data_IF_724480192202
#
_entry.id   IF_724480192202
#
_cell.length_a   1.000
_cell.length_b   1.000
_cell.length_c   1.000
_cell.angle_alpha   90.00
_cell.angle_beta   90.00
_cell.angle_gamma   90.00
#
_symmetry.space_group_name_H-M   'P 1'
#
loop_
_entity.id
_entity.type
_entity.pdbx_description
1 polymer ?
#
# COMPACT_ATOMS: atom_id res chain seq x y z
N UNK A 1 0.55 -32.31 -5.18
CA UNK A 1 -0.48 -33.28 -4.68
C UNK A 1 0.19 -33.39 -3.52
N UNK A 2 0.60 -33.00 -2.32
CA UNK A 2 1.09 -34.10 -1.29
C UNK A 2 0.50 -34.23 -0.52
N UNK A 3 0.48 -35.42 -0.06
CA UNK A 3 -0.72 -36.31 0.62
C UNK A 3 -0.90 -35.68 2.11
N UNK A 4 -1.95 -36.25 2.81
CA UNK A 4 -2.60 -36.17 4.02
C UNK A 4 -1.78 -35.88 4.77
N UNK A 5 -1.01 -35.38 5.88
CA UNK A 5 -0.74 -34.97 7.09
C UNK A 5 -0.98 -36.28 8.40
N UNK A 6 0.12 -37.44 8.03
CA UNK A 6 -0.26 -38.36 9.09
C UNK A 6 -0.27 -37.43 10.01
N UNK A 7 -1.72 -37.78 11.33
CA UNK A 7 -1.56 -37.79 12.79
C UNK A 7 -0.84 -39.30 13.55
N UNK A 8 -0.20 -38.71 14.45
CA UNK A 8 0.39 -39.70 14.93
C UNK A 8 0.24 -39.15 16.83
N UNK A 9 -0.79 -40.08 17.07
CA UNK A 9 -1.41 -39.52 18.47
C UNK A 9 -0.60 -40.55 19.38
N UNK A 10 0.35 -40.68 20.02
CA UNK A 10 0.86 -41.67 20.90
C UNK A 10 -0.42 -41.56 21.88
N UNK A 11 -0.92 -42.36 22.22
CA UNK A 11 -1.61 -42.07 23.55
C UNK A 11 -0.98 -43.63 24.05
N UNK A 12 0.00 -43.25 25.27
CA UNK A 12 0.90 -44.11 26.23
C UNK A 12 -0.27 -44.55 27.16
N UNK A 13 -0.38 -45.86 27.60
CA UNK A 13 -1.27 -46.21 29.02
C UNK A 13 -0.03 -46.31 29.86
N UNK A 14 -0.08 -45.96 31.03
CA UNK A 14 0.81 -46.39 31.98
C UNK A 14 -0.15 -46.98 32.85
N UNK A 15 0.64 -48.09 33.51
CA UNK A 15 -0.35 -48.99 35.39
C UNK A 15 -1.52 -49.53 34.37
N UNK A 16 -1.60 -50.60 33.15
CA UNK A 16 -2.24 -51.48 33.02
C UNK A 16 -1.70 -52.88 33.99
N UNK A 17 -2.50 -52.91 34.80
CA UNK A 17 -2.65 -54.15 35.80
C UNK A 17 -3.47 -55.04 34.98
N UNK A 18 -2.95 -56.10 35.10
CA UNK A 18 -3.42 -57.26 33.60
C UNK A 18 -4.24 -58.17 35.11
N UNK A 19 -5.06 -57.79 36.10
CA UNK A 19 -5.46 -58.63 36.87
C UNK A 19 -7.00 -57.67 37.26
N UNK A 20 -7.47 -56.60 36.51
CA UNK A 20 -8.80 -55.93 37.24
C UNK A 20 -9.36 -55.28 35.77
N UNK A 21 -10.03 -56.14 34.69
CA UNK A 21 -10.70 -55.66 33.60
C UNK A 21 -11.57 -54.42 34.24
N UNK A 22 -11.37 -53.44 35.26
CA UNK A 22 -11.97 -52.40 35.15
C UNK A 22 -11.80 -51.46 34.25
N UNK A 23 -12.82 -51.37 33.07
CA UNK A 23 -12.71 -50.58 32.00
C UNK A 23 -12.61 -48.96 32.44
N UNK A 24 -10.94 -48.51 32.33
CA UNK A 24 -10.70 -47.33 32.65
C UNK A 24 -12.27 -46.64 31.64
N UNK A 25 -12.48 -45.57 32.53
CA UNK A 25 -13.78 -44.10 32.25
C UNK A 25 -13.38 -44.30 30.21
N UNK A 26 -14.44 -44.08 29.87
CA UNK A 26 -14.50 -43.56 28.28
C UNK A 26 -13.37 -42.01 28.34
N UNK A 27 -12.55 -42.31 27.27
CA UNK A 27 -11.68 -40.77 27.08
C UNK A 27 -12.61 -40.42 26.08
N UNK A 28 -12.90 -39.18 25.82
CA UNK A 28 -13.53 -38.32 24.44
C UNK A 28 -11.48 -37.79 24.02
N UNK A 29 -11.36 -38.08 22.80
CA UNK A 29 -10.47 -36.95 22.10
C UNK A 29 -11.25 -36.01 20.71
N UNK A 30 -10.63 -34.61 21.55
CA UNK A 30 -11.30 -33.88 20.75
C UNK A 30 -10.55 -33.44 19.44
N UNK A 31 -10.79 -33.81 18.40
CA UNK A 31 -9.70 -33.20 16.87
C UNK A 31 -10.63 -31.92 16.66
N UNK A 32 -9.97 -30.78 16.32
CA UNK A 32 -10.68 -29.99 15.94
C UNK A 32 -9.81 -29.44 14.38
N UNK A 33 -10.42 -29.29 13.35
CA UNK A 33 -10.14 -28.92 11.97
C UNK A 33 -8.83 -27.47 11.90
N UNK A 34 -8.34 -27.55 10.93
CA UNK A 34 -7.84 -26.25 11.06
C UNK A 34 -7.66 -25.86 9.77
N UNK A 35 -7.81 -24.63 9.34
CA UNK A 35 -8.43 -23.26 8.75
C UNK A 35 -6.83 -22.23 8.07
N UNK A 36 -7.08 -21.48 7.18
CA UNK A 36 -5.88 -20.95 6.87
C UNK A 36 -6.25 -19.81 6.53
N UNK A 37 -5.69 -18.61 7.78
CA UNK A 37 -5.60 -17.44 7.12
C UNK A 37 -4.75 -16.62 6.61
N UNK A 38 -5.13 -16.13 5.40
CA UNK A 38 -4.20 -15.47 4.29
C UNK A 38 -4.34 -13.69 4.75
N UNK A 39 -3.28 -13.41 4.85
CA UNK A 39 -3.08 -11.76 4.97
C UNK A 39 -2.25 -11.50 3.95
N UNK A 40 -2.81 -10.11 3.62
CA UNK A 40 -2.03 -8.90 2.78
C UNK A 40 -2.18 -7.77 2.96
N UNK A 41 -1.49 -6.76 2.56
CA UNK A 41 -1.57 -5.48 2.04
C UNK A 41 -1.55 -4.71 1.32
N UNK A 42 -2.52 -3.80 1.18
CA UNK A 42 -2.96 -3.14 0.02
C UNK A 42 -2.87 -1.27 0.02
N UNK A 43 -2.00 -1.11 -0.80
CA UNK A 43 -1.00 -1.35 -1.48
C UNK A 43 0.35 -2.31 -0.95
N UNK A 44 0.99 -2.73 -1.71
CA UNK A 44 1.99 -3.66 -1.12
C UNK A 44 3.11 -3.32 -0.22
N UNK A 45 3.55 -2.03 -0.89
CA UNK A 45 4.74 -1.11 -0.01
C UNK A 45 4.36 -0.03 0.36
N UNK A 46 3.41 -0.24 0.99
CA UNK A 46 2.39 1.03 1.96
C UNK A 46 2.59 1.02 3.80
N UNK A 47 2.52 -0.21 3.69
CA UNK A 47 2.55 -0.98 5.16
C UNK A 47 2.95 -2.56 5.03
N UNK A 48 2.90 -3.25 6.33
CA UNK A 48 2.95 -4.72 6.61
C UNK A 48 2.06 -4.89 7.67
N UNK A 49 1.76 -6.37 7.49
CA UNK A 49 0.88 -7.10 8.87
C UNK A 49 1.65 -7.98 9.29
N UNK A 50 1.52 -8.63 10.72
CA UNK A 50 1.89 -9.08 11.64
C UNK A 50 1.20 -9.74 12.33
N UNK A 51 0.67 -10.95 13.01
CA UNK A 51 1.58 -11.68 12.19
C UNK A 51 0.98 -12.54 9.99
N UNK A 52 1.91 -12.96 8.92
CA UNK A 52 1.64 -13.13 7.83
C UNK A 52 0.44 -13.81 7.30
N UNK A 53 -0.14 -14.65 8.35
CA UNK A 53 -1.05 -15.82 8.16
C UNK A 53 -0.02 -16.95 8.44
N UNK A 54 -1.44 -17.96 8.06
CA UNK A 54 -1.15 -19.45 8.48
C UNK A 54 -2.12 -20.17 8.85
N UNK A 55 -1.71 -21.34 9.10
CA UNK A 55 -2.88 -22.32 9.53
C UNK A 55 -2.87 -22.13 10.92
N UNK A 56 -4.36 -22.21 11.52
CA UNK A 56 -4.78 -22.18 12.75
C UNK A 56 -5.92 -23.20 13.46
N UNK A 57 -5.80 -23.90 14.76
CA UNK A 57 -6.56 -24.57 14.87
C UNK A 57 -7.77 -23.88 15.01
N UNK A 58 -9.40 -24.61 14.55
CA UNK A 58 -10.86 -23.93 14.78
C UNK A 58 -10.73 -23.30 16.26
N UNK A 59 -11.59 -21.82 16.37
CA UNK A 59 -11.64 -21.41 17.51
C UNK A 59 -10.35 -20.39 18.10
N UNK A 60 -9.27 -20.45 17.40
CA UNK A 60 -8.15 -20.10 17.78
C UNK A 60 -8.36 -17.87 17.49
N UNK A 61 -7.69 -17.11 18.34
CA UNK A 61 -7.84 -16.18 18.11
C UNK A 61 -6.54 -15.53 17.78
N UNK A 62 -6.08 -14.92 16.50
CA UNK A 62 -5.29 -14.03 15.96
C UNK A 62 -5.38 -12.54 16.22
N UNK A 63 -4.43 -12.27 17.11
CA UNK A 63 -4.43 -10.63 17.28
C UNK A 63 -3.47 -10.33 15.67
N UNK A 64 -4.14 -9.08 15.07
CA UNK A 64 -3.23 -8.80 13.90
C UNK A 64 -2.97 -7.29 13.96
N UNK A 65 -1.78 -7.21 13.47
CA UNK A 65 -1.55 -5.57 13.84
C UNK A 65 -0.71 -5.16 12.16
N UNK A 66 -1.90 -4.38 11.75
CA UNK A 66 -1.14 -3.30 11.08
C UNK A 66 -0.03 -2.48 11.24
N UNK A 67 1.61 -2.03 10.51
CA UNK A 67 2.24 -1.11 10.44
C UNK A 67 2.16 -0.21 9.08
N UNK A 68 1.61 0.58 9.15
CA UNK A 68 2.20 1.50 7.86
C UNK A 68 3.27 2.46 7.46
N UNK A 69 3.49 2.21 6.34
CA UNK A 69 4.77 2.57 6.36
C UNK A 69 5.49 4.39 6.44
N UNK A 70 6.52 4.98 6.16
CA UNK A 70 6.84 5.96 5.81
C UNK A 70 5.89 6.91 4.61
N UNK A 71 5.21 8.24 5.59
CA UNK A 71 4.53 8.56 4.61
C UNK A 71 2.96 8.43 4.10
N UNK A 72 2.81 6.90 4.75
CA UNK A 72 1.35 5.65 4.70
C UNK A 72 0.63 6.30 5.61
N UNK A 73 -0.51 5.56 5.89
CA UNK A 73 -1.54 5.80 7.12
C UNK A 73 -2.30 4.48 6.97
N UNK A 74 -2.20 3.93 7.62
CA UNK A 74 -3.07 2.44 7.85
C UNK A 74 -4.86 3.47 8.32
N UNK A 75 -6.07 2.53 6.99
CA UNK A 75 -7.35 2.67 6.64
C UNK A 75 -7.99 2.02 7.12
N UNK A 76 -8.19 0.91 6.99
CA UNK A 76 -9.07 -0.30 7.49
C UNK A 76 -8.64 -1.30 7.01
N UNK A 77 -9.33 -2.30 7.87
CA UNK A 77 -9.29 -4.09 7.57
C UNK A 77 -10.26 -4.50 6.23
N UNK A 78 -10.41 -5.00 5.39
CA UNK A 78 -11.18 -5.72 5.19
C UNK A 78 -10.95 -7.24 4.49
N UNK A 79 -11.84 -7.77 3.58
CA UNK A 79 -12.36 -9.47 3.85
C UNK A 79 -12.63 -9.79 5.00
N UNK A 80 -12.28 -10.82 5.54
CA UNK A 80 -12.90 -11.47 6.93
C UNK A 80 -13.13 -11.07 7.62
N UNK A 81 -12.38 -9.35 8.19
CA UNK A 81 -12.32 -8.54 8.86
C UNK A 81 -12.84 -7.18 8.92
N UNK A 82 -13.22 -6.32 9.43
CA UNK A 82 -13.74 -4.99 9.14
C UNK A 82 -12.77 -4.19 10.60
N UNK A 83 -12.99 -2.61 10.94
CA UNK A 83 -12.87 -1.72 11.38
C UNK A 83 -11.23 -1.28 10.94
N UNK A 84 -10.90 -0.11 11.46
CA UNK A 84 -9.83 1.00 11.46
C UNK A 84 -9.18 1.07 12.22
N UNK A 85 -9.33 0.20 13.25
CA UNK A 85 -8.28 0.28 14.45
C UNK A 85 -7.05 -0.42 14.14
N UNK A 86 -5.45 -0.40 14.59
CA UNK A 86 -4.51 -0.68 13.39
C UNK A 86 -4.58 -2.34 14.09
N UNK A 87 -5.02 -2.58 15.45
CA UNK A 87 -4.62 -3.48 15.90
C UNK A 87 -6.58 -4.71 16.10
N UNK A 88 -6.45 -5.48 15.67
CA UNK A 88 -7.50 -6.57 15.62
C UNK A 88 -7.37 -7.93 15.58
N UNK A 89 -8.50 -8.41 16.54
CA UNK A 89 -8.60 -9.58 16.88
C UNK A 89 -9.90 -10.32 16.10
N UNK A 90 -8.92 -11.63 15.57
CA UNK A 90 -10.16 -12.43 14.75
C UNK A 90 -10.02 -13.60 15.30
N UNK A 91 -11.49 -13.74 14.86
CA UNK A 91 -11.69 -15.83 15.70
C UNK A 91 -11.78 -16.45 14.72
N UNK A 92 -10.57 -17.51 14.04
CA UNK A 92 -10.56 -18.46 13.14
C UNK A 92 -11.75 -19.54 13.61
N UNK A 93 -12.91 -19.65 12.38
CA UNK A 93 -13.79 -20.54 12.70
C UNK A 93 -13.87 -21.14 10.73
N UNK A 94 -13.49 -20.88 9.44
CA UNK A 94 -13.07 -21.10 8.62
C UNK A 94 -12.08 -20.06 7.99
N UNK A 95 -11.58 -20.59 6.51
CA UNK A 95 -10.37 -20.16 5.88
C UNK A 95 -10.92 -18.75 5.73
N UNK A 96 -9.85 -17.93 6.10
CA UNK A 96 -10.24 -16.65 6.15
C UNK A 96 -9.23 -15.28 5.19
N UNK A 97 -9.78 -14.51 4.71
CA UNK A 97 -8.10 -13.73 3.85
C UNK A 97 -8.67 -12.35 4.32
N UNK A 98 -7.70 -11.55 4.71
CA UNK A 98 -7.97 -10.19 5.49
C UNK A 98 -6.50 -9.22 4.91
N UNK A 99 -7.22 -8.56 4.34
CA UNK A 99 -6.28 -7.16 3.94
C UNK A 99 -6.21 -5.86 4.70
N UNK A 100 -5.73 -5.55 4.59
CA UNK A 100 -4.82 -3.92 5.49
C UNK A 100 -4.84 -2.87 4.53
N UNK A 101 -5.69 -1.92 4.22
CA UNK A 101 -5.62 -1.27 3.74
C UNK A 101 -4.95 0.35 3.68
N UNK A 102 -3.81 0.71 3.41
CA UNK A 102 -3.16 1.87 3.62
C UNK A 102 -3.50 2.65 2.28
N UNK A 103 -3.38 4.45 2.54
CA UNK A 103 -3.36 5.51 1.91
C UNK A 103 -2.36 6.27 1.98
N UNK A 104 -2.48 7.20 0.91
CA UNK A 104 -1.05 8.32 1.51
C UNK A 104 -1.52 8.96 2.66
N UNK A 105 -0.83 10.23 3.01
CA UNK A 105 -0.72 11.00 3.98
C UNK A 105 -0.77 12.22 3.00
N UNK A 106 -1.18 13.37 3.14
CA UNK A 106 -0.91 14.40 2.07
C UNK A 106 -0.94 15.65 2.84
N UNK A 107 -0.31 16.71 2.63
CA UNK A 107 -0.27 18.06 3.33
C UNK A 107 -2.31 18.79 3.24
N UNK A 108 -1.98 19.66 4.28
CA UNK A 108 -2.96 20.15 4.16
C UNK A 108 -3.63 21.60 3.32
N UNK A 109 -2.33 21.92 3.47
CA UNK A 109 -2.85 23.58 2.37
C UNK A 109 -3.01 22.89 1.23
N UNK A 110 -2.35 22.24 0.73
CA UNK A 110 -2.60 21.73 -0.94
C UNK A 110 -2.44 20.26 -0.74
N UNK A 111 -3.54 19.67 -1.30
CA UNK A 111 -3.31 17.92 -1.38
C UNK A 111 -2.31 17.19 -2.69
N UNK A 112 -0.99 17.31 -1.63
CA UNK A 112 0.41 16.63 -2.22
C UNK A 112 0.40 15.34 -1.54
N UNK A 113 0.67 14.66 -1.71
CA UNK A 113 1.65 13.53 -1.06
C UNK A 113 2.51 13.38 -0.35
N UNK A 114 3.09 12.87 1.02
CA UNK A 114 4.03 13.14 1.34
C UNK A 114 5.71 12.56 1.10
N UNK A 115 4.82 11.28 0.83
CA UNK A 115 6.18 10.45 -0.53
C UNK A 115 6.49 10.96 -1.69
N UNK A 116 5.53 11.59 -2.60
CA UNK A 116 5.97 12.23 -3.25
C UNK A 116 7.04 13.69 -3.25
N UNK A 117 6.70 14.46 -2.16
CA UNK A 117 7.55 15.61 -1.46
C UNK A 117 9.06 15.19 -1.08
N UNK A 118 8.96 13.89 -0.43
CA UNK A 118 9.82 13.62 0.22
C UNK A 118 10.69 12.92 -0.77
N UNK A 119 10.20 12.08 -2.09
CA UNK A 119 11.11 11.93 -3.03
C UNK A 119 11.85 13.48 -3.86
N UNK A 120 11.91 14.09 -3.54
CA UNK A 120 12.21 15.60 -3.99
C UNK A 120 12.86 16.58 -2.92
N UNK A 121 13.46 14.92 -2.20
CA UNK A 121 14.35 15.53 -0.60
C UNK A 121 13.77 16.36 0.07
N UNK A 122 12.55 16.85 0.51
CA UNK A 122 11.48 17.37 1.51
C UNK A 122 11.52 16.39 2.27
N UNK A 123 11.58 16.62 3.80
CA UNK A 123 12.24 16.25 4.99
C UNK A 123 11.26 17.23 5.99
N UNK A 124 10.64 16.53 7.09
CA UNK A 124 10.15 17.08 8.38
C UNK A 124 8.82 18.67 8.22
N UNK A 125 8.92 19.64 7.81
CA UNK A 125 7.90 20.54 7.64
C UNK A 125 7.21 20.26 6.14
N UNK A 126 6.91 19.61 5.61
CA UNK A 126 5.86 19.40 4.90
C UNK A 126 4.74 20.59 4.46
N UNK A 127 4.70 21.15 5.26
CA UNK A 127 3.71 22.09 4.32
C UNK A 127 4.61 23.73 4.31
N UNK A 128 5.81 23.56 4.67
CA UNK A 128 5.92 24.53 4.49
C UNK A 128 7.10 23.95 2.93
N UNK A 129 7.73 23.26 2.97
CA UNK A 129 7.90 22.52 1.59
C UNK A 129 7.14 22.21 0.26
N UNK A 130 6.08 22.13 0.60
CA UNK A 130 4.98 21.95 -0.58
C UNK A 130 4.72 23.48 -1.70
N UNK A 131 4.85 24.45 -0.72
CA UNK A 131 4.66 26.10 -1.34
C UNK A 131 6.29 26.40 -1.79
N UNK A 132 7.48 25.62 -1.65
CA UNK A 132 8.47 26.11 -2.13
C UNK A 132 8.62 26.14 -3.63
N UNK A 133 8.83 26.75 -4.25
CA UNK A 133 9.38 26.93 -5.75
C UNK A 133 10.73 26.17 -6.26
N UNK A 134 10.29 25.03 -7.20
CA UNK A 134 11.08 24.27 -7.59
C UNK A 134 12.43 25.02 -8.83
N UNK A 135 13.06 24.21 -9.03
CA UNK A 135 13.84 24.76 -10.80
C UNK A 135 13.20 24.46 -11.56
N UNK A 136 11.66 24.58 -11.86
CA UNK A 136 11.03 24.78 -13.18
C UNK A 136 9.85 25.74 -12.30
N UNK A 137 10.64 27.12 -11.31
CA UNK A 137 9.89 28.32 -11.16
C UNK A 137 8.19 27.74 -10.68
N UNK A 138 7.67 26.89 -10.57
CA UNK A 138 6.24 26.19 -10.19
C UNK A 138 6.84 26.08 -8.54
N UNK A 139 5.55 26.67 -7.73
CA UNK A 139 5.33 25.69 -6.17
C UNK A 139 5.67 24.40 -6.34
N UNK A 140 5.73 23.17 -5.54
CA UNK A 140 5.57 21.80 -5.67
C UNK A 140 4.24 21.52 -5.81
N UNK A 141 3.29 22.01 -4.81
CA UNK A 141 1.98 21.42 -5.37
C UNK A 141 1.43 21.73 -6.81
N UNK A 142 1.78 22.90 -7.30
CA UNK A 142 1.44 22.98 -8.64
C UNK A 142 2.30 22.07 -9.65
N UNK A 143 3.43 21.89 -9.18
CA UNK A 143 4.17 20.57 -9.98
C UNK A 143 3.57 19.22 -10.20
N UNK A 144 3.24 18.96 -8.95
CA UNK A 144 2.34 17.56 -8.71
C UNK A 144 0.95 17.60 -9.37
N UNK A 145 0.03 18.45 -9.46
CA UNK A 145 -1.47 18.70 -10.21
C UNK A 145 -0.86 18.78 -11.27
N UNK A 146 0.03 19.54 -11.93
CA UNK A 146 0.52 19.81 -13.44
C UNK A 146 0.90 18.23 -13.51
N UNK A 147 1.59 17.20 -13.35
CA UNK A 147 2.55 16.23 -13.61
C UNK A 147 3.65 16.67 -14.19
N UNK A 148 4.53 17.92 -13.11
CA UNK A 148 5.34 18.22 -13.56
C UNK A 148 6.63 17.82 -12.98
N UNK A 149 8.58 17.45 -13.30
CA UNK A 149 9.42 17.06 -11.99
C UNK A 149 9.74 18.51 -12.31
N UNK A 150 9.72 18.65 -10.24
CA UNK A 150 9.83 19.97 -10.08
C UNK A 150 11.64 20.35 -10.03
N UNK A 151 12.38 19.43 -10.28
CA UNK A 151 13.51 19.26 -10.21
C UNK A 151 14.20 19.43 -11.91
N UNK A 152 13.32 19.79 -12.58
CA UNK A 152 13.92 20.12 -13.87
C UNK A 152 12.95 21.07 -14.61
N UNK A 153 13.87 22.24 -14.65
CA UNK A 153 12.78 23.26 -15.42
C UNK A 153 12.13 22.80 -17.19
N UNK A 154 12.95 22.24 -17.76
CA UNK A 154 12.22 21.86 -18.75
C UNK A 154 11.27 20.73 -18.80
N UNK A 155 10.50 20.90 -17.29
CA UNK A 155 9.25 19.82 -17.47
C UNK A 155 8.16 20.80 -17.63
N UNK A 156 8.38 22.02 -17.64
CA UNK A 156 6.72 23.45 -17.89
C UNK A 156 7.08 23.30 -19.12
N UNK A 157 6.03 24.10 -20.01
CA UNK A 157 5.93 24.18 -20.74
C UNK A 157 6.31 26.17 -21.01
N UNK A 158 7.18 26.39 -22.03
CA UNK A 158 7.14 27.94 -21.46
C UNK A 158 7.51 27.91 -23.52
N UNK A 159 6.63 29.40 -23.68
CA UNK A 159 6.99 29.77 -24.71
C UNK A 159 7.66 30.73 -24.73
N UNK A 160 8.67 30.65 -25.65
CA UNK A 160 9.77 31.50 -26.59
C UNK A 160 9.09 32.52 -27.22
N UNK A 161 8.96 33.38 -27.53
CA UNK A 161 8.45 34.47 -28.46
C UNK A 161 9.39 35.17 -29.57
N UNK A 162 9.74 34.89 -30.35
CA UNK A 162 11.47 35.76 -30.90
C UNK A 162 10.72 36.74 -32.44
N UNK A 163 10.40 37.91 -32.55
CA UNK A 163 10.12 38.33 -33.81
C UNK A 163 11.30 38.76 -34.60
N UNK A 164 11.50 37.34 -35.69
CA UNK A 164 12.72 38.00 -36.96
C UNK A 164 12.42 38.69 -37.41
N UNK A 165 14.06 39.50 -38.15
CA UNK A 165 13.83 40.44 -38.95
C UNK A 165 13.36 40.87 -40.36
N UNK A 166 12.22 39.85 -40.55
CA UNK A 166 11.41 39.79 -41.68
C UNK A 166 9.84 39.82 -40.89
N UNK A 167 9.78 40.21 -39.60
CA UNK A 167 8.17 40.70 -39.02
C UNK A 167 7.68 39.07 -38.51
N UNK A 168 7.94 38.10 -39.13
CA UNK A 168 8.11 36.46 -38.50
C UNK A 168 7.71 36.42 -37.32
N UNK A 169 6.61 36.42 -36.68
CA UNK A 169 6.74 35.59 -34.76
C UNK A 169 7.02 34.24 -35.19
N UNK A 170 7.66 33.99 -34.14
CA UNK A 170 8.72 32.51 -34.00
C UNK A 170 7.52 32.15 -32.62
N UNK A 171 7.20 31.33 -32.17
CA UNK A 171 6.52 30.50 -30.90
C UNK A 171 7.70 29.30 -31.02
N UNK A 172 8.31 29.50 -30.25
CA UNK A 172 9.60 27.79 -29.45
C UNK A 172 9.48 27.66 -28.55
N UNK A 173 9.20 26.02 -27.95
CA UNK A 173 9.44 25.77 -26.89
C UNK A 173 10.49 24.56 -26.38
N UNK A 174 10.88 24.29 -25.56
CA UNK A 174 11.85 23.14 -25.44
C UNK A 174 10.31 22.00 -25.43
N UNK A 175 10.58 20.84 -25.89
CA UNK A 175 10.14 19.64 -26.05
C UNK A 175 10.27 18.71 -25.10
N UNK A 176 9.25 17.70 -24.13
CA UNK A 176 9.71 17.13 -23.53
C UNK A 176 9.04 15.81 -23.99
N UNK A 177 9.93 14.84 -24.10
CA UNK A 177 9.26 13.61 -24.67
C UNK A 177 8.34 12.98 -23.45
N UNK A 178 7.50 11.89 -24.43
CA UNK A 178 6.16 11.57 -24.08
C UNK A 178 5.09 12.56 -23.91
N UNK A 179 5.28 13.50 -23.78
CA UNK A 179 4.04 14.91 -23.97
C UNK A 179 3.63 15.38 -25.64
N UNK A 180 2.36 15.60 -25.49
CA UNK A 180 1.66 15.40 -26.82
C UNK A 180 1.75 17.39 -26.75
N UNK A 181 2.01 18.32 -27.35
CA UNK A 181 1.39 19.50 -27.66
C UNK A 181 0.71 19.76 -28.82
N UNK A 182 -0.31 20.27 -28.70
CA UNK A 182 -1.59 20.77 -29.38
C UNK A 182 -1.81 22.28 -30.31
N UNK A 183 -1.50 22.33 -31.14
CA UNK A 183 -1.23 23.96 -31.65
C UNK A 183 -2.87 23.93 -32.01
N UNK A 184 -4.20 24.35 -31.29
CA UNK A 184 -5.42 24.40 -31.51
C UNK A 184 -5.89 25.58 -32.35
N UNK A 185 -5.40 27.04 -32.68
CA UNK A 185 -5.44 27.59 -34.11
C UNK A 185 -3.92 28.13 -34.53
N UNK A 186 -4.22 28.54 -35.72
CA UNK A 186 -3.02 29.15 -36.81
C UNK A 186 -3.74 29.99 -37.83
N UNK A 187 -3.55 31.20 -37.80
CA UNK A 187 -3.81 31.68 -38.95
C UNK A 187 -2.64 31.80 -40.22
N UNK A 188 -1.69 31.65 -39.59
CA UNK A 188 -0.53 31.74 -40.87
C UNK A 188 1.00 30.94 -39.96
N UNK A 189 0.86 29.42 -40.09
CA UNK A 189 1.87 28.17 -39.27
C UNK A 189 3.14 28.13 -40.72
N UNK A 190 4.06 29.02 -40.81
CA UNK A 190 5.14 28.54 -41.42
C UNK A 190 5.34 27.16 -41.43
N UNK A 191 5.24 25.91 -41.98
CA UNK A 191 5.85 24.85 -42.17
C UNK A 191 7.77 24.96 -41.81
#
# INVERSE_FOLDING_TARGET
>A
MTGPGGFTNIAAFAGVDEAAETPLGAFAVNILPRWTLVVSNSPTDWGSVSPPGGEFVQGSVVSLTATPAEYFRFLDWSGAASGTNLHLQLAIESNSVVVARFGEILTTNHPTPLWWLASFGASGDFETAVVQTGANGLPLWESYVAGLVPTNAGSVLALGVSVQADGLTVLAWPSVSGRVYTVSATTNLAA
#
